data_IF_201168176625
#
_entry.id   IF_201168176625
#
_cell.length_a   1.000
_cell.length_b   1.000
_cell.length_c   1.000
_cell.angle_alpha   90.00
_cell.angle_beta   90.00
_cell.angle_gamma   90.00
#
_symmetry.space_group_name_H-M   'P 1'
#
loop_
_entity.id
_entity.type
_entity.pdbx_description
1 polymer ?
#
# COMPACT_ATOMS: atom_id res chain seq x y z
N UNK A 1 11.01 -7.30 -21.04
CA UNK A 1 11.51 -7.66 -19.63
C UNK A 1 10.98 -6.32 -18.81
N UNK A 2 11.99 -5.51 -18.55
CA UNK A 2 12.36 -4.33 -17.97
C UNK A 2 11.33 -3.96 -18.25
N UNK A 3 10.72 -3.10 -19.19
CA UNK A 3 9.58 -2.16 -19.61
C UNK A 3 8.09 -2.53 -19.28
N UNK A 4 8.04 -4.15 -19.22
CA UNK A 4 7.16 -4.27 -18.68
C UNK A 4 7.23 -4.88 -17.01
N UNK A 5 7.97 -5.22 -16.31
CA UNK A 5 8.52 -4.54 -14.85
C UNK A 5 7.76 -3.24 -14.47
N UNK A 6 8.43 -2.52 -15.12
CA UNK A 6 8.45 -1.00 -14.98
C UNK A 6 6.68 -0.26 -15.13
N UNK A 7 6.12 -0.97 -16.17
CA UNK A 7 4.76 -0.93 -16.07
C UNK A 7 3.86 -1.07 -15.03
N UNK A 8 4.36 -2.61 -14.40
CA UNK A 8 3.69 -3.18 -13.06
C UNK A 8 3.85 -2.42 -12.34
N UNK A 9 5.64 -2.16 -12.07
CA UNK A 9 5.42 -0.78 -10.79
C UNK A 9 4.76 0.36 -10.80
N UNK A 10 4.67 0.25 -12.05
CA UNK A 10 3.64 2.57 -11.80
C UNK A 10 2.65 0.90 -11.44
N UNK A 11 1.47 0.39 -12.28
CA UNK A 11 0.21 -0.03 -11.99
C UNK A 11 -0.09 -0.16 -10.27
N UNK A 12 1.06 -0.95 -9.56
CA UNK A 12 0.91 -1.55 -8.53
C UNK A 12 1.25 0.04 -7.44
N UNK A 13 2.04 0.99 -7.77
CA UNK A 13 2.37 2.48 -7.01
C UNK A 13 0.32 2.56 -7.06
N UNK A 14 -0.16 3.12 -8.33
CA UNK A 14 -1.23 3.82 -8.50
C UNK A 14 -2.15 2.89 -7.52
N UNK A 15 -2.34 1.42 -7.05
CA UNK A 15 -3.01 0.66 -6.61
C UNK A 15 -3.08 0.90 -5.28
N UNK A 16 -1.61 1.03 -4.74
CA UNK A 16 -0.85 1.71 -3.56
C UNK A 16 -1.95 3.08 -2.71
N UNK A 17 -1.03 3.86 -3.45
CA UNK A 17 -2.15 5.74 -3.16
C UNK A 17 -3.64 5.28 -3.80
N UNK A 18 -4.03 4.24 -4.19
CA UNK A 18 -5.64 4.56 -4.49
C UNK A 18 -6.60 3.69 -2.79
N UNK A 19 -5.86 2.68 -2.62
CA UNK A 19 -5.78 2.19 -1.21
C UNK A 19 -5.38 3.28 0.00
N UNK A 20 -4.71 4.14 0.34
CA UNK A 20 -4.16 4.96 1.18
C UNK A 20 -5.20 6.13 0.94
N UNK A 21 -5.56 6.60 -0.31
CA UNK A 21 -6.77 7.43 0.05
C UNK A 21 -7.80 7.58 -0.38
N UNK A 22 -8.47 6.00 -0.58
CA UNK A 22 -9.84 5.24 0.08
C UNK A 22 -10.05 5.01 1.65
N UNK A 23 -8.91 4.36 2.28
CA UNK A 23 -8.44 4.26 3.46
C UNK A 23 -8.90 5.98 4.62
N UNK A 24 -8.80 6.61 3.74
CA UNK A 24 -9.40 8.23 4.27
C UNK A 24 -11.11 8.20 4.95
N UNK A 25 -11.88 7.93 3.51
CA UNK A 25 -13.50 7.79 4.02
C UNK A 25 -13.51 6.28 5.29
N UNK A 26 -12.60 5.53 5.10
CA UNK A 26 -13.57 4.47 6.35
C UNK A 26 -12.96 5.16 8.01
N UNK A 27 -11.62 5.83 7.64
CA UNK A 27 -11.60 6.94 8.86
C UNK A 27 -12.86 7.52 9.32
N UNK A 28 -13.38 8.45 8.42
CA UNK A 28 -14.14 9.32 8.64
C UNK A 28 -15.41 8.78 8.60
N UNK A 29 -16.34 7.51 8.51
CA UNK A 29 -17.00 6.49 8.90
C UNK A 29 -16.87 6.14 10.30
N UNK A 30 -15.82 5.56 10.57
CA UNK A 30 -15.29 5.24 12.07
C UNK A 30 -15.19 6.27 12.89
N UNK A 31 -14.85 7.68 12.61
CA UNK A 31 -15.00 8.72 13.31
C UNK A 31 -17.14 9.05 13.40
N UNK A 32 -17.61 8.96 12.45
CA UNK A 32 -18.95 9.44 12.63
C UNK A 32 -19.44 8.70 13.20
N UNK A 33 -19.00 6.76 13.75
CA UNK A 33 -19.68 6.37 14.40
C UNK A 33 -19.00 6.82 15.91
N UNK A 34 -18.56 7.42 16.34
CA UNK A 34 -17.72 8.07 17.65
C UNK A 34 -17.04 7.16 17.74
N UNK A 35 -16.20 6.60 17.19
CA UNK A 35 -15.02 5.48 17.31
C UNK A 35 -13.88 6.09 17.74
N UNK A 36 -13.15 6.13 18.93
CA UNK A 36 -11.90 6.51 18.89
C UNK A 36 -10.83 7.25 18.23
N UNK A 37 -10.22 8.23 18.40
CA UNK A 37 -9.21 8.46 16.89
C UNK A 37 -8.42 7.43 17.19
N UNK A 38 -7.52 7.56 17.86
CA UNK A 38 -6.43 6.46 18.17
C UNK A 38 -7.00 4.96 17.67
N UNK A 39 -8.05 4.55 17.68
CA UNK A 39 -8.68 3.12 17.43
C UNK A 39 -8.91 3.42 15.46
N UNK A 40 -9.53 4.70 15.17
CA UNK A 40 -9.54 4.54 13.90
C UNK A 40 -8.57 4.71 13.07
N UNK A 41 -6.97 5.10 13.32
CA UNK A 41 -5.58 5.45 13.47
C UNK A 41 -5.74 4.16 13.14
N UNK A 42 -5.46 3.44 13.96
CA UNK A 42 -5.04 1.74 14.24
C UNK A 42 -5.31 1.13 13.11
N UNK A 43 -6.88 0.75 13.13
CA UNK A 43 -7.35 -0.05 12.17
C UNK A 43 -7.54 0.54 10.74
N UNK A 44 -7.12 2.15 10.42
CA UNK A 44 -6.50 2.03 8.96
C UNK A 44 -5.25 1.98 8.75
N UNK A 45 -4.50 1.73 9.55
CA UNK A 45 -3.33 1.44 9.05
C UNK A 45 -3.04 -0.08 9.14
N UNK A 46 -3.73 -0.61 9.70
CA UNK A 46 -3.72 -2.29 9.46
C UNK A 46 -4.36 -2.36 7.94
N UNK A 47 -5.77 -1.72 7.58
CA UNK A 47 -5.99 -1.74 6.34
C UNK A 47 -5.00 -1.29 5.34
N UNK A 48 -4.40 -0.72 5.50
CA UNK A 48 -3.40 0.18 4.95
C UNK A 48 -2.20 -1.30 4.50
N UNK A 49 -1.79 -1.57 6.04
CA UNK A 49 -0.77 -2.76 5.65
C UNK A 49 -1.52 -4.00 4.74
N UNK A 50 -2.91 -4.69 5.32
CA UNK A 50 -2.97 -5.51 4.48
C UNK A 50 -3.41 -5.62 3.12
N UNK A 51 -4.24 -4.14 2.52
CA UNK A 51 -4.38 -4.02 1.25
C UNK A 51 -3.14 -3.48 0.24
N UNK A 52 -2.42 -2.37 0.56
CA UNK A 52 -0.92 -2.41 -0.40
C UNK A 52 -0.13 -3.57 0.28
N UNK A 53 0.54 -3.65 1.59
CA UNK A 53 1.24 -4.26 1.71
C UNK A 53 1.23 -6.09 1.48
N UNK A 54 0.26 -6.39 2.11
CA UNK A 54 0.23 -8.03 1.48
C UNK A 54 -0.54 -8.12 0.63
N UNK A 55 -1.40 -7.36 -0.25
CA UNK A 55 -1.65 -7.74 -1.77
C UNK A 55 -0.26 -7.64 -2.66
N UNK A 56 0.47 -6.38 -2.41
CA UNK A 56 1.44 -6.43 -3.34
C UNK A 56 2.74 -7.18 -2.97
N UNK A 57 3.03 -7.46 -1.40
CA UNK A 57 3.78 -8.96 -1.59
C UNK A 57 2.97 -9.85 -2.26
N UNK A 58 2.16 -10.49 -1.95
CA UNK A 58 1.34 -11.83 -3.15
C UNK A 58 2.11 -11.49 -4.30
N UNK A 59 1.51 -10.58 -5.28
CA UNK A 59 2.07 -10.09 -6.36
C UNK A 59 3.35 -9.92 -6.97
N UNK A 60 4.23 -9.71 -6.00
CA UNK A 60 5.40 -9.21 -6.81
C UNK A 60 5.95 -10.73 -7.45
N UNK A 61 5.93 -11.78 -6.59
CA UNK A 61 6.85 -12.95 -6.84
C UNK A 61 6.04 -13.65 -8.31
N UNK A 62 4.73 -13.18 -8.67
CA UNK A 62 3.95 -13.51 -10.04
C UNK A 62 4.40 -12.16 -11.42
N UNK A 63 4.81 -11.00 -11.02
CA UNK A 63 4.74 -9.94 -12.07
C UNK A 63 6.46 -9.55 -11.94
N UNK A 64 7.20 -9.81 -10.90
CA UNK A 64 8.45 -9.10 -11.35
C UNK A 64 9.56 -10.66 -11.42
N UNK A 65 10.47 -10.63 -12.25
CA UNK A 65 11.37 -12.22 -12.77
C UNK A 65 12.52 -11.68 -11.07
N UNK A 66 12.98 -10.56 -11.24
CA UNK A 66 13.89 -10.49 -10.22
C UNK A 66 13.83 -9.24 -9.06
N UNK A 67 14.09 -9.35 -8.16
CA UNK A 67 13.79 -8.76 -6.51
C UNK A 67 13.94 -7.76 -6.45
N UNK A 68 15.37 -6.96 -7.34
CA UNK A 68 15.92 -5.67 -7.15
C UNK A 68 14.75 -4.49 -7.58
N UNK A 69 13.89 -4.22 -8.48
CA UNK A 69 12.67 -3.32 -8.52
C UNK A 69 11.85 -3.06 -7.28
N UNK A 70 11.26 -4.26 -6.77
CA UNK A 70 10.16 -4.53 -5.79
C UNK A 70 11.02 -3.91 -4.27
N UNK A 71 12.22 -4.54 -4.58
CA UNK A 71 13.28 -4.01 -3.01
C UNK A 71 13.44 -2.52 -2.88
N UNK A 72 14.18 -2.34 -4.61
CA UNK A 72 14.15 -0.60 -4.24
C UNK A 72 13.05 0.32 -3.98
N UNK A 73 12.24 0.28 -4.61
CA UNK A 73 10.72 0.78 -4.37
C UNK A 73 10.54 0.82 -2.51
N UNK A 74 10.46 -0.59 -2.09
CA UNK A 74 9.85 -0.73 -1.15
C UNK A 74 10.71 0.16 0.15
N UNK A 75 12.42 -0.10 -0.39
CA UNK A 75 13.69 1.09 0.58
C UNK A 75 12.84 2.27 0.50
N UNK A 76 12.79 2.78 -0.66
CA UNK A 76 12.35 4.57 -0.54
C UNK A 76 10.78 4.73 -0.29
N UNK A 77 10.32 3.82 -0.05
CA UNK A 77 8.50 3.86 0.67
C UNK A 77 8.75 3.51 2.18
N UNK A 78 9.69 3.12 2.74
CA UNK A 78 10.28 2.70 3.82
C UNK A 78 10.69 3.91 4.27
N UNK A 79 11.90 4.82 3.55
CA UNK A 79 12.49 5.77 4.30
C UNK A 79 11.66 7.24 3.85
N UNK A 80 10.44 7.13 2.91
CA UNK A 80 9.57 8.66 3.19
C UNK A 80 8.62 8.24 4.53
N UNK A 81 8.38 6.84 5.04
CA UNK A 81 7.16 6.95 5.79
C UNK A 81 7.75 6.28 7.08
N UNK A 82 8.55 6.52 7.37
CA UNK A 82 9.40 5.99 8.74
C UNK A 82 10.07 7.76 9.28
#
# INVERSE_FOLDING_TARGET
MLLVEAGWAIALLAYVMAVVVGTKALYDIMRKHGLPHNVAVYYNRKAIHVLAGGVVALLVPLLFSEPWIPFVLALVLALLTY
#
